data_IF_648334027307
#
_entry.id   IF_648334027307
#
_cell.length_a   1.000
_cell.length_b   1.000
_cell.length_c   1.000
_cell.angle_alpha   90.00
_cell.angle_beta   90.00
_cell.angle_gamma   90.00
#
_symmetry.space_group_name_H-M   'P 1'
#
loop_
_entity.id
_entity.type
_entity.pdbx_description
1 polymer ?
#
# COMPACT_ATOMS: atom_id res chain seq x y z
N UNK A 1 42.96 13.04 -14.39
CA UNK A 1 42.80 11.62 -13.24
C UNK A 1 41.76 11.24 -14.27
N UNK A 2 41.84 10.12 -14.86
CA UNK A 2 40.87 9.08 -15.39
C UNK A 2 39.82 8.34 -15.15
N UNK A 3 40.82 7.89 -13.94
CA UNK A 3 39.95 6.59 -13.00
C UNK A 3 39.18 7.44 -12.07
N UNK A 4 39.27 8.34 -11.79
CA UNK A 4 37.99 9.31 -11.09
C UNK A 4 36.64 9.58 -11.89
N UNK A 5 37.05 9.95 -13.20
CA UNK A 5 36.20 10.55 -13.86
C UNK A 5 35.15 9.17 -14.10
N UNK A 6 35.54 8.02 -14.62
CA UNK A 6 34.83 6.50 -15.08
C UNK A 6 34.22 5.78 -13.90
N UNK A 7 35.31 6.38 -12.47
CA UNK A 7 34.22 5.52 -11.67
C UNK A 7 33.04 6.36 -10.85
N UNK A 8 32.57 7.78 -11.40
CA UNK A 8 31.91 8.75 -10.98
C UNK A 8 31.14 8.24 -12.50
N UNK A 9 31.29 8.13 -13.49
CA UNK A 9 29.97 7.71 -14.36
C UNK A 9 29.45 6.28 -14.14
N UNK A 10 30.19 5.69 -14.02
CA UNK A 10 29.70 4.36 -13.72
C UNK A 10 29.05 4.15 -11.86
N UNK A 11 28.89 4.97 -11.10
CA UNK A 11 28.15 5.37 -10.26
C UNK A 11 27.12 5.83 -10.80
N UNK A 12 27.18 7.32 -11.44
CA UNK A 12 26.37 7.93 -11.91
C UNK A 12 24.97 7.08 -12.70
N UNK A 13 25.57 6.42 -13.78
CA UNK A 13 24.93 5.45 -14.44
C UNK A 13 24.21 4.31 -13.57
N UNK A 14 24.46 4.07 -12.50
CA UNK A 14 24.36 2.85 -11.98
C UNK A 14 23.06 3.68 -11.12
N UNK A 15 22.91 4.60 -10.27
CA UNK A 15 21.78 5.52 -9.68
C UNK A 15 20.90 5.47 -10.83
N UNK A 16 20.73 6.26 -12.05
CA UNK A 16 20.43 6.51 -13.04
C UNK A 16 19.51 5.03 -13.30
N UNK A 17 20.03 3.99 -13.74
CA UNK A 17 19.75 2.63 -14.01
C UNK A 17 18.81 1.99 -13.06
N UNK A 18 19.01 2.14 -11.54
CA UNK A 18 18.02 2.03 -10.05
C UNK A 18 17.12 3.06 -10.21
N UNK A 19 16.71 4.11 -10.09
CA UNK A 19 15.75 5.16 -10.59
C UNK A 19 14.89 4.96 -11.88
N UNK A 20 15.32 4.24 -12.82
CA UNK A 20 14.16 4.05 -13.56
C UNK A 20 13.69 2.44 -13.66
N UNK A 21 14.91 1.35 -12.64
CA UNK A 21 13.97 0.33 -12.82
C UNK A 21 12.78 0.13 -11.60
N UNK A 22 13.34 0.95 -10.77
CA UNK A 22 12.10 1.76 -9.95
C UNK A 22 10.58 2.31 -10.00
N UNK A 23 11.12 3.42 -10.88
CA UNK A 23 10.18 3.59 -11.47
C UNK A 23 8.64 3.02 -12.50
N UNK A 24 9.34 1.80 -13.33
CA UNK A 24 8.93 1.01 -14.12
C UNK A 24 8.13 0.37 -12.79
N UNK A 25 8.70 -0.29 -11.67
CA UNK A 25 8.11 -1.48 -10.64
C UNK A 25 7.02 -0.84 -10.42
N UNK A 26 7.04 0.59 -10.04
CA UNK A 26 5.88 1.67 -9.49
C UNK A 26 5.00 1.82 -10.33
N UNK A 27 5.01 2.19 -11.91
CA UNK A 27 4.03 2.19 -12.55
C UNK A 27 3.39 0.54 -12.73
N UNK A 28 4.09 -0.33 -12.86
CA UNK A 28 3.13 -1.42 -13.12
C UNK A 28 2.65 -2.35 -12.12
N UNK A 29 2.54 -1.31 -10.43
CA UNK A 29 2.06 -1.70 -9.20
C UNK A 29 0.92 -0.87 -9.35
N UNK A 30 1.43 0.07 -9.76
CA UNK A 30 0.21 1.39 -9.83
C UNK A 30 -0.79 0.57 -10.83
N UNK A 31 -0.20 0.06 -12.04
CA UNK A 31 -1.31 -0.24 -12.84
C UNK A 31 -2.41 -1.69 -12.46
N UNK A 32 -1.62 -2.31 -12.13
CA UNK A 32 -2.04 -3.44 -11.27
C UNK A 32 -3.47 -3.17 -9.98
N UNK A 33 -2.53 -1.82 -9.61
CA UNK A 33 -3.71 -1.68 -8.27
C UNK A 33 -4.95 -1.05 -8.73
N UNK A 34 -4.61 -0.48 -9.84
CA UNK A 34 -6.01 0.15 -10.32
C UNK A 34 -6.73 -0.73 -10.93
N UNK A 35 -6.11 -1.22 -11.85
CA UNK A 35 -6.74 -2.30 -12.55
C UNK A 35 -7.74 -3.40 -11.70
N UNK A 36 -7.05 -3.61 -10.40
CA UNK A 36 -7.18 -4.52 -9.84
C UNK A 36 -8.99 -3.78 -8.26
N UNK A 37 -8.90 -2.25 -8.61
CA UNK A 37 -10.51 -1.50 -8.32
C UNK A 37 -10.54 -1.56 -9.23
N UNK A 38 -10.34 -1.38 -10.52
CA UNK A 38 -11.79 -1.14 -11.91
C UNK A 38 -12.08 -2.24 -12.30
N UNK A 39 -11.23 -3.01 -12.13
CA UNK A 39 -12.17 -4.37 -12.45
C UNK A 39 -12.67 -5.23 -11.58
N UNK A 40 -12.93 -4.60 -10.45
CA UNK A 40 -13.90 -5.26 -9.45
C UNK A 40 -14.69 -3.93 -8.97
N UNK A 41 -15.99 -3.72 -10.22
CA UNK A 41 -16.70 -2.77 -9.81
C UNK A 41 -17.82 -3.46 -8.91
N UNK A 42 -18.10 -2.94 -8.11
CA UNK A 42 -18.79 -2.92 -7.06
C UNK A 42 -20.26 -3.56 -7.03
N UNK A 43 -20.69 -3.08 -8.53
CA UNK A 43 -22.23 -3.61 -9.12
C UNK A 43 -21.83 -4.88 -9.53
N UNK A 44 -21.05 -5.81 -9.26
CA UNK A 44 -20.93 -6.79 -9.84
C UNK A 44 -20.86 -8.03 -9.01
N UNK A 45 -20.49 -7.44 -7.58
CA UNK A 45 -20.64 -8.23 -6.39
C UNK A 45 -21.82 -7.54 -5.53
N UNK A 46 -22.68 -7.00 -6.23
CA UNK A 46 -23.63 -6.30 -5.22
C UNK A 46 -24.62 -7.44 -5.55
N UNK A 47 -24.53 -7.90 -4.14
CA UNK A 47 -24.90 -9.31 -3.50
C UNK A 47 -26.89 -8.41 -3.42
N UNK A 48 -27.50 -8.81 -4.21
CA UNK A 48 -28.70 -8.45 -4.47
C UNK A 48 -29.63 -8.12 -3.74
N UNK A 49 -29.44 -6.42 -2.72
CA UNK A 49 -30.85 -5.76 -2.29
C UNK A 49 -30.46 -5.12 -0.98
N UNK A 50 -29.09 -6.06 -0.40
CA UNK A 50 -29.11 -5.15 1.09
C UNK A 50 -28.33 -4.31 1.53
N UNK A 51 -27.35 -3.71 0.78
CA UNK A 51 -26.35 -2.77 1.03
C UNK A 51 -26.60 -1.71 -0.35
N UNK A 52 -26.62 -0.52 0.36
CA UNK A 52 -27.02 0.69 -0.73
C UNK A 52 -24.91 0.76 -1.51
N UNK A 53 -24.95 0.70 -2.62
CA UNK A 53 -24.03 0.93 -3.90
C UNK A 53 -23.38 1.83 -3.08
N UNK A 54 -24.00 2.83 -2.82
CA UNK A 54 -23.60 4.02 -1.85
C UNK A 54 -22.09 3.47 -0.71
N UNK A 55 -22.33 2.91 -0.64
CA UNK A 55 -21.44 2.28 1.28
C UNK A 55 -20.29 1.43 0.41
N UNK A 56 -20.80 0.51 -0.46
CA UNK A 56 -19.68 -0.37 -1.14
C UNK A 56 -18.80 0.30 -2.13
N UNK A 57 -19.02 1.64 -2.93
CA UNK A 57 -18.67 2.56 -3.52
C UNK A 57 -17.45 3.53 -2.73
N UNK A 58 -18.11 3.96 -1.48
CA UNK A 58 -17.03 4.81 -0.55
C UNK A 58 -16.10 3.38 -0.03
N UNK A 59 -16.40 2.45 0.70
CA UNK A 59 -15.28 1.45 1.17
C UNK A 59 -13.99 1.24 0.07
N UNK A 60 -14.81 0.73 -1.05
CA UNK A 60 -14.17 0.42 -2.50
C UNK A 60 -12.74 1.85 -2.73
N UNK A 61 -13.53 3.41 -2.48
CA UNK A 61 -12.86 4.18 -3.02
C UNK A 61 -11.15 4.26 -1.37
N UNK A 62 -12.32 4.14 -0.45
CA UNK A 62 -11.56 4.54 0.83
C UNK A 62 -10.09 3.29 0.50
N UNK A 63 -10.57 2.15 0.07
CA UNK A 63 -9.37 1.68 0.19
C UNK A 63 -8.47 1.70 -1.16
N UNK A 64 -8.70 1.99 -2.27
CA UNK A 64 -7.85 2.80 -3.23
C UNK A 64 -7.16 3.20 -3.05
N UNK A 65 -7.70 4.67 -2.12
CA UNK A 65 -6.55 5.91 -1.70
C UNK A 65 -5.40 5.21 -0.48
N UNK A 66 -6.13 4.52 0.14
CA UNK A 66 -5.75 4.08 1.44
C UNK A 66 -3.90 3.15 0.87
N UNK A 67 -4.50 2.44 -0.56
CA UNK A 67 -3.28 1.87 -0.79
C UNK A 67 -2.06 2.43 -1.72
N UNK A 68 -2.92 3.64 -2.54
CA UNK A 68 -2.22 4.54 -3.21
C UNK A 68 -1.48 4.94 -2.58
N UNK A 69 -1.93 5.73 -1.42
CA UNK A 69 -0.47 6.23 -0.15
C UNK A 69 0.27 5.46 0.20
N UNK A 70 -0.04 4.33 0.65
CA UNK A 70 0.80 3.43 0.47
C UNK A 70 1.91 3.06 -0.52
N UNK A 71 1.46 3.27 -1.77
CA UNK A 71 2.59 2.74 -2.81
C UNK A 71 3.11 3.98 -2.59
N UNK A 72 2.73 5.14 -3.20
CA UNK A 72 3.57 6.47 -3.18
C UNK A 72 4.54 6.43 -1.90
N UNK A 73 4.41 6.44 -0.95
CA UNK A 73 4.96 6.19 0.25
C UNK A 73 6.56 5.01 0.15
N UNK A 74 6.07 4.12 -0.43
CA UNK A 74 7.12 2.90 -1.18
C UNK A 74 8.06 3.65 -1.75
N UNK A 75 7.51 3.89 -2.83
CA UNK A 75 7.96 4.81 -4.03
C UNK A 75 8.91 6.01 -3.54
N UNK A 76 8.18 7.07 -2.79
CA UNK A 76 9.63 7.85 -2.51
C UNK A 76 11.05 7.45 -1.37
N UNK A 77 10.34 6.83 -0.37
CA UNK A 77 11.35 6.02 0.12
C UNK A 77 12.63 5.06 -0.83
N UNK A 78 11.92 4.22 -1.76
CA UNK A 78 12.52 3.61 -2.73
C UNK A 78 13.64 4.72 -3.34
N UNK A 79 13.30 5.84 -3.71
CA UNK A 79 13.76 7.04 -4.72
C UNK A 79 14.53 7.25 -3.78
N UNK A 80 14.69 7.86 -2.68
CA UNK A 80 15.45 8.66 -1.15
C UNK A 80 16.42 7.35 -1.33
N UNK A 81 16.30 5.72 -0.83
CA UNK A 81 17.44 5.37 -0.79
C UNK A 81 18.32 4.84 -1.75
N UNK A 82 17.30 4.94 -3.30
CA UNK A 82 18.19 5.15 -4.29
C UNK A 82 19.51 6.22 -4.74
N UNK A 83 18.73 7.48 -3.84
CA UNK A 83 19.81 8.85 -3.78
C UNK A 83 20.86 8.49 -2.84
N UNK A 84 20.88 7.63 -2.12
CA UNK A 84 21.76 7.91 -0.96
C UNK A 84 21.24 8.84 0.34
N UNK A 85 20.18 8.66 0.63
CA UNK A 85 19.33 9.66 2.17
C UNK A 85 19.12 8.56 3.07
N UNK A 86 19.63 8.47 4.40
CA UNK A 86 19.55 8.44 5.39
C UNK A 86 17.78 7.68 5.55
N UNK A 87 17.47 7.13 5.17
CA UNK A 87 15.95 6.31 5.16
C UNK A 87 15.31 5.81 6.19
N UNK A 88 16.38 5.66 7.43
CA UNK A 88 16.29 4.76 8.74
C UNK A 88 14.73 5.62 9.68
N UNK A 89 15.15 7.04 9.18
CA UNK A 89 14.33 8.48 10.45
C UNK A 89 13.06 7.81 9.39
N UNK A 90 12.75 7.91 8.40
CA UNK A 90 11.56 8.03 7.64
C UNK A 90 10.83 6.92 8.06
N UNK A 91 11.64 5.60 7.87
CA UNK A 91 10.85 4.11 8.27
C UNK A 91 10.34 4.25 9.79
N UNK A 92 11.85 4.51 10.22
CA UNK A 92 11.34 4.43 12.03
C UNK A 92 10.00 5.42 12.51
N UNK A 93 9.85 6.95 12.00
CA UNK A 93 8.51 7.44 12.06
C UNK A 93 7.60 6.79 11.41
N UNK A 94 7.70 6.20 10.38
CA UNK A 94 6.16 5.34 10.00
C UNK A 94 5.18 3.87 10.43
N UNK A 95 6.76 3.40 11.46
CA UNK A 95 6.95 2.19 12.26
C UNK A 95 6.08 2.71 13.60
N UNK A 96 6.69 4.12 14.49
CA UNK A 96 5.67 4.98 15.21
C UNK A 96 4.14 4.76 14.63
N UNK A 97 4.19 5.95 13.46
CA UNK A 97 2.56 5.65 13.11
C UNK A 97 1.58 4.76 12.82
N UNK A 98 2.52 3.73 12.21
CA UNK A 98 1.88 2.36 12.59
C UNK A 98 1.33 1.98 13.48
N UNK A 99 2.57 1.80 15.27
CA UNK A 99 1.61 1.92 16.04
C UNK A 99 0.69 2.61 16.85
N UNK A 100 0.87 3.60 16.53
CA UNK A 100 -0.17 4.51 17.07
C UNK A 100 -1.23 4.15 16.22
N UNK A 101 -1.67 4.07 14.81
CA UNK A 101 -3.25 3.33 14.00
C UNK A 101 -3.48 2.02 14.86
N UNK A 102 -2.54 0.97 14.92
CA UNK A 102 -2.62 0.05 15.59
C UNK A 102 -3.22 0.03 16.99
N UNK A 103 -3.04 0.90 17.45
CA UNK A 103 -3.63 0.89 19.13
C UNK A 103 -4.91 1.53 19.24
N UNK A 104 -5.17 2.89 18.21
CA UNK A 104 -6.07 3.37 18.05
C UNK A 104 -7.26 2.40 17.06
N UNK A 105 -7.02 1.33 16.61
CA UNK A 105 -7.92 0.54 15.64
C UNK A 105 -8.22 -1.01 16.72
N UNK A 106 -7.03 -1.23 17.38
CA UNK A 106 -7.19 -2.53 18.70
C UNK A 106 -8.94 -2.92 18.72
N UNK A 107 -9.61 -1.94 19.50
CA UNK A 107 -10.73 -2.39 20.00
C UNK A 107 -11.62 -2.60 18.38
N UNK A 108 -11.57 -1.76 17.19
CA UNK A 108 -12.43 -2.19 16.35
C UNK A 108 -12.25 -3.80 15.89
N UNK A 109 -10.45 -3.60 15.84
CA UNK A 109 -10.11 -5.19 15.51
C UNK A 109 -10.78 -6.19 15.72
N UNK A 110 -10.91 -5.63 17.39
CA UNK A 110 -11.14 -6.98 18.76
C UNK A 110 -12.77 -7.36 18.60
N UNK A 111 -13.38 -6.17 17.98
CA UNK A 111 -15.05 -6.08 17.32
C UNK A 111 -15.26 -6.92 16.52
N UNK A 112 -13.94 -6.64 15.75
CA UNK A 112 -14.38 -7.31 14.48
C UNK A 112 -14.06 -9.62 14.53
N UNK A 113 -12.98 -9.52 15.04
CA UNK A 113 -12.51 -10.31 15.58
C UNK A 113 -13.97 -11.24 16.33
N UNK A 114 -14.54 -10.97 17.79
CA UNK A 114 -15.41 -11.36 18.41
C UNK A 114 -16.94 -11.40 17.19
N UNK A 115 -17.30 -10.17 16.17
CA UNK A 115 -18.19 -10.43 15.44
C UNK A 115 -18.15 -12.17 14.54
N UNK A 116 -16.91 -12.05 14.40
CA UNK A 116 -16.41 -13.55 13.34
C UNK A 116 -16.49 -14.41 14.04
N UNK A 117 -16.45 -14.55 14.97
CA UNK A 117 -16.12 -15.84 15.95
C UNK A 117 -17.91 -16.17 16.64
N UNK A 118 -18.56 -15.12 16.71
CA UNK A 118 -20.00 -15.67 17.58
C UNK A 118 -20.87 -15.67 16.08
N UNK A 119 -20.58 -15.04 14.74
CA UNK A 119 -20.99 -15.60 13.41
C UNK A 119 -20.39 -17.52 13.04
N UNK A 120 -19.46 -17.17 13.47
CA UNK A 120 -18.75 -18.65 13.41
C UNK A 120 -19.73 -19.89 14.28
N UNK A 121 -19.97 -19.36 15.23
CA UNK A 121 -20.52 -20.61 16.37
C UNK A 121 -21.53 -20.50 16.18
N UNK A 122 -22.06 -19.58 15.82
CA UNK A 122 -23.78 -19.54 15.26
C UNK A 122 -23.89 -20.54 14.21
N UNK A 123 -22.98 -20.69 13.55
CA UNK A 123 -22.74 -21.51 12.00
C UNK A 123 -22.40 -23.06 12.25
N UNK A 124 -21.83 -23.27 13.52
CA UNK A 124 -21.42 -25.21 13.83
C UNK A 124 -22.46 -25.00 14.87
N UNK A 125 -23.39 -24.41 15.62
CA UNK A 125 -24.21 -25.02 16.84
C UNK A 125 -25.43 -25.21 15.53
N UNK A 126 -25.89 -24.99 14.67
CA UNK A 126 -27.12 -25.34 13.68
C UNK A 126 -26.30 -26.66 13.31
#
# INVERSE_FOLDING_TARGET
MPEETSENIIYFGTILFRLVVITIIFLIVKYIVEAFFDANPAGRISFRGKQSPQRIKTINTLLRNFSMYILYFLFVYYLLTALGFPVGTLLAGAGIAGVAIGLGAQDLINDMINGFFIIFENYFEV
#
